data_IF_136778005705
#
_entry.id   IF_136778005705
#
_cell.length_a   1.000
_cell.length_b   1.000
_cell.length_c   1.000
_cell.angle_alpha   90.00
_cell.angle_beta   90.00
_cell.angle_gamma   90.00
#
_symmetry.space_group_name_H-M   'P 1'
#
loop_
_entity.id
_entity.type
_entity.pdbx_description
1 polymer ?
#
# COMPACT_ATOMS: atom_id res chain seq x y z
N UNK A 1 13.89 0.38 -1.87
CA UNK A 1 13.85 -0.69 -2.48
C UNK A 1 13.29 -2.24 -1.93
N UNK A 2 13.06 -2.48 -1.51
CA UNK A 2 13.48 -3.85 -1.37
C UNK A 2 14.01 -5.39 -2.00
N UNK A 3 14.71 -5.34 -1.43
CA UNK A 3 15.71 -6.26 -2.16
C UNK A 3 15.17 -7.74 -2.41
N UNK A 4 14.18 -8.67 -3.09
CA UNK A 4 13.77 -9.74 -3.11
C UNK A 4 14.61 -10.05 -4.15
N UNK A 5 15.90 -11.14 -3.25
CA UNK A 5 16.87 -12.18 -4.02
C UNK A 5 16.00 -13.11 -4.33
N UNK A 6 15.51 -13.58 -5.74
CA UNK A 6 14.97 -14.96 -6.14
C UNK A 6 17.09 -15.50 -5.81
N UNK A 7 16.98 -16.97 -5.34
CA UNK A 7 18.49 -17.87 -5.17
C UNK A 7 17.95 -18.99 -6.26
N UNK A 8 19.04 -19.23 -6.86
CA UNK A 8 19.32 -20.24 -7.99
C UNK A 8 18.10 -21.23 -7.63
N UNK A 9 17.72 -22.49 -6.75
CA UNK A 9 16.85 -23.24 -6.44
C UNK A 9 15.67 -22.44 -5.98
N UNK A 10 14.60 -21.73 -6.54
CA UNK A 10 13.68 -21.19 -6.24
C UNK A 10 13.22 -20.62 -4.85
N UNK A 11 14.15 -20.83 -4.20
CA UNK A 11 13.84 -19.46 -2.56
C UNK A 11 14.10 -18.13 -2.87
N UNK A 12 13.33 -17.69 -2.19
CA UNK A 12 13.41 -16.36 -2.19
C UNK A 12 13.67 -15.49 -0.63
N UNK A 13 14.75 -15.43 -0.69
CA UNK A 13 15.55 -14.32 0.59
C UNK A 13 15.34 -12.99 0.20
N UNK A 14 14.53 -12.56 2.00
CA UNK A 14 14.36 -10.85 1.86
C UNK A 14 15.01 -10.18 2.83
N UNK A 15 15.66 -9.02 2.47
CA UNK A 15 16.36 -8.71 3.85
C UNK A 15 15.98 -7.44 4.62
N UNK A 16 15.77 -7.32 5.57
CA UNK A 16 14.97 -6.15 6.21
C UNK A 16 16.31 -5.01 5.61
N UNK A 17 16.13 -4.13 5.36
CA UNK A 17 16.13 -3.20 4.79
C UNK A 17 16.72 -2.31 5.90
N UNK A 18 18.70 -1.81 5.91
CA UNK A 18 19.11 -1.06 7.00
C UNK A 18 18.70 0.74 7.12
N UNK A 19 18.11 0.57 6.11
CA UNK A 19 17.59 2.41 6.09
C UNK A 19 16.40 3.09 6.80
N UNK A 20 16.83 3.33 8.04
CA UNK A 20 16.58 4.54 8.48
C UNK A 20 16.09 4.31 10.14
N UNK A 21 15.68 3.12 10.61
CA UNK A 21 15.04 3.31 12.55
C UNK A 21 15.91 1.91 13.07
N UNK A 22 16.24 2.67 14.26
CA UNK A 22 16.87 2.86 15.72
C UNK A 22 17.74 0.97 15.26
N UNK A 23 18.75 0.72 15.60
CA UNK A 23 19.74 -0.36 15.88
C UNK A 23 18.33 -0.76 17.03
N UNK A 24 17.83 -1.93 17.10
CA UNK A 24 16.96 -2.89 17.65
C UNK A 24 18.18 -4.08 17.22
N UNK A 25 18.42 -4.54 19.15
CA UNK A 25 19.04 -5.93 19.05
C UNK A 25 18.15 -7.07 17.99
N UNK A 26 19.26 -7.45 17.17
CA UNK A 26 18.49 -8.38 16.15
C UNK A 26 18.12 -9.99 16.77
N UNK A 27 18.11 -10.31 18.04
CA UNK A 27 16.64 -11.22 19.08
C UNK A 27 15.88 -10.36 19.25
N UNK A 28 15.26 -9.01 19.52
CA UNK A 28 14.07 -8.27 19.92
C UNK A 28 13.36 -7.95 17.97
N UNK A 29 14.10 -8.04 17.19
CA UNK A 29 13.90 -7.56 15.77
C UNK A 29 12.94 -9.24 15.18
N UNK A 30 13.77 -10.15 15.74
CA UNK A 30 13.07 -11.48 15.54
C UNK A 30 11.93 -12.01 16.24
N UNK A 31 11.90 -11.51 17.04
CA UNK A 31 10.72 -11.93 17.97
C UNK A 31 9.51 -10.87 17.53
N UNK A 32 9.74 -9.76 17.14
CA UNK A 32 9.00 -8.56 16.53
C UNK A 32 8.16 -9.01 15.46
N UNK A 33 9.34 -9.88 14.69
CA UNK A 33 8.95 -10.30 13.37
C UNK A 33 8.20 -11.63 13.37
N UNK A 34 8.25 -12.28 14.21
CA UNK A 34 7.45 -13.68 14.73
C UNK A 34 6.07 -13.24 15.32
N UNK A 35 6.63 -12.51 16.03
CA UNK A 35 4.60 -12.18 16.21
C UNK A 35 4.08 -11.10 15.52
N UNK A 36 4.63 -10.44 14.51
CA UNK A 36 4.14 -10.13 13.28
C UNK A 36 3.51 -11.09 12.28
N UNK A 37 4.05 -12.18 11.72
CA UNK A 37 3.70 -13.28 11.58
C UNK A 37 2.51 -14.13 11.69
N UNK A 38 2.57 -14.23 13.12
CA UNK A 38 1.92 -14.94 13.79
C UNK A 38 0.29 -14.22 14.28
N UNK A 39 0.84 -12.72 14.26
CA UNK A 39 -1.16 -12.37 14.46
C UNK A 39 -1.60 -11.99 13.18
N UNK A 40 -0.23 -12.26 11.68
CA UNK A 40 -1.27 -12.12 10.46
C UNK A 40 -1.89 -13.09 9.77
N UNK A 41 -1.33 -14.31 10.31
CA UNK A 41 -1.81 -16.03 10.04
C UNK A 41 -3.02 -15.64 11.09
N UNK A 42 -3.08 -15.05 12.00
CA UNK A 42 -4.19 -15.59 12.83
C UNK A 42 -5.70 -14.47 12.53
N UNK A 43 -5.23 -13.48 11.81
CA UNK A 43 -5.93 -12.53 11.34
C UNK A 43 -6.75 -12.68 9.60
N UNK A 44 -6.05 -14.07 9.49
CA UNK A 44 -6.11 -14.73 8.13
C UNK A 44 -5.58 -14.32 6.89
N UNK A 45 -4.71 -13.51 7.46
CA UNK A 45 -3.50 -13.32 5.90
C UNK A 45 -2.79 -14.56 5.57
N UNK A 46 -3.12 -15.05 4.55
CA UNK A 46 -2.09 -16.20 3.89
C UNK A 46 -0.81 -15.58 3.30
N UNK A 47 0.11 -16.29 4.10
CA UNK A 47 1.11 -15.91 3.64
C UNK A 47 1.60 -17.40 3.12
N UNK A 48 3.12 -17.36 2.12
CA UNK A 48 3.41 -18.75 2.07
C UNK A 48 3.48 -20.01 2.99
N UNK A 49 3.32 -20.85 2.52
CA UNK A 49 3.70 -21.81 3.81
C UNK A 49 4.69 -22.16 4.80
N UNK A 50 5.63 -21.97 3.86
CA UNK A 50 6.93 -22.12 4.20
C UNK A 50 8.28 -21.23 4.79
N UNK A 51 6.98 -19.94 4.92
CA UNK A 51 7.81 -18.57 5.73
C UNK A 51 8.52 -18.61 6.50
N UNK A 52 9.25 -18.56 7.02
CA UNK A 52 10.01 -18.35 7.91
C UNK A 52 11.25 -17.66 8.30
N UNK A 53 11.84 -16.61 9.48
CA UNK A 53 12.69 -16.06 9.99
C UNK A 53 13.69 -16.54 9.39
N UNK A 54 15.09 -16.17 8.93
CA UNK A 54 16.09 -16.83 8.12
C UNK A 54 17.03 -15.65 9.08
N UNK A 55 18.28 -16.79 9.65
CA UNK A 55 19.37 -15.97 10.14
C UNK A 55 20.47 -15.60 8.85
N UNK A 56 20.15 -14.17 8.90
CA UNK A 56 21.65 -13.71 7.87
C UNK A 56 22.38 -12.29 8.58
N UNK A 57 23.88 -12.64 7.90
CA UNK A 57 24.60 -12.02 8.24
C UNK A 57 24.28 -10.66 8.81
N UNK A 58 24.75 -10.02 10.20
CA UNK A 58 24.16 -8.58 10.64
C UNK A 58 22.70 -7.88 10.02
N UNK A 59 21.47 -8.54 9.64
CA UNK A 59 20.35 -8.42 9.48
C UNK A 59 19.27 -9.54 9.42
N UNK A 60 18.03 -8.97 9.82
CA UNK A 60 16.90 -9.86 9.86
C UNK A 60 16.44 -10.05 8.65
N UNK A 61 16.30 -11.52 8.24
CA UNK A 61 16.19 -12.01 6.72
C UNK A 61 14.21 -12.97 7.38
N UNK A 62 13.41 -12.86 6.29
CA UNK A 62 12.30 -13.61 5.53
C UNK A 62 12.61 -14.58 4.58
N UNK A 63 12.33 -15.79 4.85
CA UNK A 63 13.02 -16.84 3.37
C UNK A 63 11.23 -17.98 3.25
N UNK A 64 11.26 -17.91 2.21
CA UNK A 64 10.29 -18.39 1.82
C UNK A 64 10.56 -19.49 0.25
N UNK A 65 9.57 -20.07 -0.11
CA UNK A 65 9.74 -20.16 -1.86
C UNK A 65 9.02 -19.58 -2.92
N UNK A 66 9.56 -19.38 -4.09
CA UNK A 66 8.82 -18.60 -4.62
C UNK A 66 7.16 -19.08 -5.12
N UNK A 67 6.46 -18.09 -5.07
CA UNK A 67 5.22 -18.39 -4.67
C UNK A 67 4.65 -18.30 -6.53
N UNK A 68 4.42 -19.15 -7.49
CA UNK A 68 4.07 -19.18 -8.58
C UNK A 68 2.42 -18.60 -8.47
N UNK A 69 2.21 -17.45 -9.63
CA UNK A 69 1.07 -17.18 -9.57
C UNK A 69 1.08 -15.50 -10.58
N UNK A 70 -0.24 -14.41 -10.44
CA UNK A 70 0.53 -13.65 -10.92
C UNK A 70 0.18 -12.36 -10.02
N UNK A 71 1.06 -11.61 -10.01
CA UNK A 71 0.99 -10.26 -9.44
C UNK A 71 0.03 -9.26 -8.93
N UNK A 72 -0.80 -8.89 -8.56
CA UNK A 72 -1.75 -7.64 -8.10
C UNK A 72 -1.64 -6.87 -9.50
N UNK A 73 -0.37 -6.42 -9.40
CA UNK A 73 -0.14 -5.22 -10.21
C UNK A 73 -0.40 -5.28 -11.64
N UNK A 74 -0.18 -6.73 -12.09
CA UNK A 74 -0.21 -7.35 -13.11
C UNK A 74 -1.66 -7.67 -13.48
N UNK A 75 -2.34 -7.85 -12.81
CA UNK A 75 -3.97 -8.04 -13.07
C UNK A 75 -4.28 -7.10 -13.97
N UNK A 76 -5.10 -8.00 -15.27
CA UNK A 76 -6.08 -7.20 -16.34
C UNK A 76 -7.28 -7.20 -16.13
N UNK A 77 -7.85 -8.36 -15.65
CA UNK A 77 -9.40 -8.15 -15.56
C UNK A 77 -9.76 -7.62 -14.34
N UNK A 78 -10.81 -6.94 -14.61
CA UNK A 78 -11.35 -5.58 -13.51
C UNK A 78 -12.03 -6.50 -12.41
N UNK A 79 -12.94 -7.54 -12.44
CA UNK A 79 -13.28 -8.30 -11.82
C UNK A 79 -12.22 -9.17 -10.85
N UNK A 80 -11.39 -10.10 -11.23
CA UNK A 80 -10.35 -10.71 -10.30
C UNK A 80 -9.89 -9.50 -9.77
N UNK A 81 -9.28 -8.27 -10.28
CA UNK A 81 -8.28 -7.25 -9.55
C UNK A 81 -9.51 -6.83 -8.34
N UNK A 82 -11.00 -6.19 -8.62
CA UNK A 82 -11.83 -5.69 -7.35
C UNK A 82 -11.87 -7.15 -5.74
N UNK A 83 -11.58 -8.25 -7.03
CA UNK A 83 -11.86 -9.57 -5.60
C UNK A 83 -10.52 -9.27 -4.79
N UNK A 84 -9.68 -9.56 -5.81
CA UNK A 84 -8.33 -9.41 -4.73
C UNK A 84 -8.18 -8.22 -4.04
N UNK A 85 -8.89 -6.98 -3.92
CA UNK A 85 -9.15 -5.44 -3.38
C UNK A 85 -10.01 -6.11 -2.39
N UNK A 86 -11.06 -6.20 -2.61
CA UNK A 86 -11.78 -6.78 -1.25
C UNK A 86 -11.27 -7.82 -0.24
N UNK A 87 -10.46 -8.93 -0.48
CA UNK A 87 -9.63 -9.50 0.08
C UNK A 87 -8.84 -9.08 1.00
N UNK A 88 -8.09 -8.42 0.44
CA UNK A 88 -6.96 -7.46 1.05
C UNK A 88 -7.57 -6.49 2.43
N UNK A 89 -8.51 -5.22 1.54
CA UNK A 89 -9.21 -4.77 2.32
C UNK A 89 -9.91 -5.60 3.57
N UNK A 90 -10.40 -6.87 3.08
CA UNK A 90 -10.84 -7.62 3.92
C UNK A 90 -9.59 -8.14 5.94
N UNK A 91 -8.73 -8.17 5.05
CA UNK A 91 -7.14 -8.38 6.20
C UNK A 91 -7.37 -7.29 6.65
N UNK A 92 -6.80 -5.92 5.77
CA UNK A 92 -6.78 -4.76 6.94
C UNK A 92 -7.73 -4.63 7.40
N UNK A 93 -8.77 -4.63 7.41
CA UNK A 93 -9.84 -4.78 8.98
C UNK A 93 -9.44 -5.61 9.89
N UNK A 94 -9.49 -7.46 9.17
CA UNK A 94 -9.06 -7.91 10.74
C UNK A 94 -8.22 -7.67 11.33
N UNK A 95 -7.08 -7.00 10.94
CA UNK A 95 -5.98 -6.46 11.47
C UNK A 95 -6.06 -5.25 12.83
N UNK A 96 -7.39 -4.55 12.18
CA UNK A 96 -7.51 -3.11 12.96
C UNK A 96 -7.34 -3.45 14.62
N UNK A 97 -8.19 -4.12 15.27
CA UNK A 97 -7.85 -4.74 16.51
C UNK A 97 -6.51 -5.23 17.25
N UNK A 98 -5.92 -5.36 16.48
CA UNK A 98 -4.22 -5.72 16.74
C UNK A 98 -3.56 -4.64 16.69
N UNK A 99 -2.16 -4.82 16.64
CA UNK A 99 -0.99 -3.84 16.81
C UNK A 99 -0.62 -3.96 15.07
N UNK A 100 -0.93 -5.15 14.65
CA UNK A 100 -0.09 -5.40 13.42
C UNK A 100 -1.20 -4.42 12.13
N UNK A 101 -0.22 -4.44 10.97
CA UNK A 101 -0.32 -3.33 10.00
C UNK A 101 0.02 -4.10 8.37
N UNK A 102 -0.88 -4.57 8.04
CA UNK A 102 -0.88 -4.99 6.10
C UNK A 102 0.00 -3.57 5.25
N UNK A 103 1.65 -4.17 4.46
CA UNK A 103 2.15 -2.98 3.76
C UNK A 103 1.04 -3.57 2.85
N UNK A 104 -0.36 -2.53 1.75
CA UNK A 104 -0.59 -2.70 1.47
C UNK A 104 -0.26 -2.19 -0.31
N UNK A 105 1.22 -1.92 -0.85
CA UNK A 105 1.72 -2.26 -1.93
C UNK A 105 1.23 -3.50 -2.48
N UNK A 106 0.73 -3.11 -3.49
CA UNK A 106 0.04 -4.66 -4.60
C UNK A 106 0.83 -5.12 -5.01
N UNK A 107 2.38 -5.29 -5.37
CA UNK A 107 3.55 -6.12 -5.27
C UNK A 107 3.74 -7.12 -4.70
N UNK A 108 2.99 -7.25 -3.38
CA UNK A 108 3.53 -7.78 -2.17
C UNK A 108 2.44 -8.85 -2.07
N UNK A 109 1.28 -8.77 -3.20
CA UNK A 109 0.58 -9.35 -3.08
C UNK A 109 0.08 -10.28 -4.53
N UNK A 110 0.06 -12.00 -4.68
CA UNK A 110 0.02 -12.87 -5.57
C UNK A 110 -1.14 -13.32 -5.35
N UNK A 111 -1.94 -13.23 -7.08
CA UNK A 111 -3.09 -14.23 -6.85
C UNK A 111 -2.41 -16.03 -7.37
N UNK A 112 -2.94 -16.69 -6.60
CA UNK A 112 -2.58 -18.00 -6.79
C UNK A 112 -4.03 -18.87 -7.21
N UNK A 113 -4.14 -19.94 -7.14
CA UNK A 113 -4.99 -21.05 -8.03
C UNK A 113 -6.58 -21.00 -6.98
N UNK A 114 -5.70 -20.42 -5.68
CA UNK A 114 -6.57 -20.80 -4.48
C UNK A 114 -6.88 -19.47 -3.54
N UNK A 115 -6.54 -17.95 -4.43
CA UNK A 115 -6.81 -17.15 -3.71
C UNK A 115 -5.49 -16.08 -3.67
N UNK A 116 -5.63 -15.10 -2.91
CA UNK A 116 -3.94 -14.04 -2.49
C UNK A 116 -2.83 -14.49 -1.56
N UNK A 117 -2.08 -14.58 -1.52
CA UNK A 117 -0.84 -14.69 -0.71
C UNK A 117 0.10 -13.55 -1.05
N UNK A 118 0.23 -13.10 0.47
CA UNK A 118 1.26 -11.80 0.91
C UNK A 118 2.74 -12.53 0.97
N UNK A 119 3.34 -11.87 -0.01
CA UNK A 119 4.77 -12.19 -0.16
C UNK A 119 5.55 -11.27 0.73
N UNK A 120 5.16 -10.21 1.39
CA UNK A 120 6.57 -9.82 1.98
C UNK A 120 5.57 -9.00 3.28
N UNK A 121 6.25 -9.18 3.92
CA UNK A 121 6.29 -8.66 5.67
C UNK A 121 7.05 -7.88 6.29
N UNK A 122 7.85 -7.58 5.86
CA UNK A 122 9.54 -7.20 5.97
C UNK A 122 8.84 -5.11 5.60
N UNK A 123 9.69 -4.38 6.73
CA UNK A 123 9.28 -4.70 8.01
C UNK A 123 8.06 -5.16 8.39
N UNK A 124 8.48 -5.32 9.83
CA UNK A 124 7.09 -5.84 10.96
C UNK A 124 6.51 -4.29 11.11
N UNK A 125 5.39 -3.98 10.56
CA UNK A 125 4.24 -2.75 10.67
C UNK A 125 3.26 -3.11 11.82
N UNK A 126 4.02 -2.75 13.19
CA UNK A 126 3.61 -2.86 14.42
C UNK A 126 3.38 -1.64 15.34
N UNK A 127 2.20 -1.20 15.66
CA UNK A 127 1.34 0.10 15.88
C UNK A 127 2.26 0.64 17.33
N UNK A 128 3.17 -0.55 18.18
CA UNK A 128 3.77 0.47 19.21
C UNK A 128 4.98 0.62 18.77
N UNK A 129 5.27 -0.12 17.21
CA UNK A 129 6.80 0.26 17.00
C UNK A 129 6.59 1.60 15.81
N UNK A 130 5.81 2.27 15.91
CA UNK A 130 5.26 3.25 14.84
C UNK A 130 6.67 4.30 14.77
N UNK A 131 7.23 4.77 13.88
CA UNK A 131 8.37 5.64 14.25
C UNK A 131 7.37 7.50 14.54
N UNK A 132 8.23 8.28 15.01
CA UNK A 132 7.57 9.50 15.76
C UNK A 132 7.96 9.89 14.50
N UNK A 133 6.69 10.89 13.77
CA UNK A 133 6.44 11.83 12.41
C UNK A 133 7.01 13.25 12.77
N UNK A 134 7.88 14.12 12.20
CA UNK A 134 8.26 15.07 12.55
C UNK A 134 8.52 16.00 11.33
N UNK A 135 7.98 15.21 10.13
CA UNK A 135 7.72 16.26 8.35
C UNK A 135 6.46 15.72 7.88
N UNK A 136 5.91 16.38 7.27
CA UNK A 136 4.56 15.99 6.29
C UNK A 136 4.60 15.40 5.39
N UNK A 137 6.21 14.38 5.03
CA UNK A 137 6.87 13.16 4.47
C UNK A 137 6.44 12.04 5.47
N UNK A 138 6.95 12.27 6.93
CA UNK A 138 6.61 11.19 7.69
C UNK A 138 5.26 10.69 8.12
N UNK A 139 4.56 11.87 8.31
CA UNK A 139 3.21 11.53 8.33
C UNK A 139 2.21 11.02 7.33
N UNK A 140 2.56 11.34 6.07
CA UNK A 140 1.81 10.80 4.96
C UNK A 140 2.30 9.25 4.87
N UNK A 141 3.54 8.64 5.61
CA UNK A 141 4.31 7.66 5.39
C UNK A 141 3.38 7.03 6.01
N UNK A 142 3.71 7.20 7.49
CA UNK A 142 3.47 6.92 8.71
C UNK A 142 1.63 7.09 8.50
N UNK A 143 0.81 7.43 8.36
CA UNK A 143 -0.33 7.56 7.99
C UNK A 143 -0.62 6.03 7.31
N UNK A 144 -0.10 5.72 5.90
CA UNK A 144 -0.38 5.26 5.21
C UNK A 144 -0.22 4.19 5.51
N UNK A 145 1.20 3.51 6.33
CA UNK A 145 1.51 2.34 6.90
C UNK A 145 0.51 2.12 8.16
N UNK A 146 0.09 3.02 8.88
CA UNK A 146 -0.36 2.69 10.17
C UNK A 146 -1.68 2.33 10.51
N UNK A 147 -2.14 3.86 9.63
CA UNK A 147 -4.14 3.98 9.99
C UNK A 147 -4.86 3.56 9.02
N UNK A 148 -5.39 2.31 9.66
CA UNK A 148 -6.55 1.89 8.72
C UNK A 148 -7.05 2.29 8.37
N UNK A 149 -8.16 2.94 8.03
CA UNK A 149 -8.77 3.93 7.34
C UNK A 149 -8.11 4.36 5.97
N UNK A 150 -6.82 5.32 6.13
CA UNK A 150 -5.89 5.37 5.37
C UNK A 150 -5.33 4.71 4.28
N UNK A 151 -5.05 3.26 5.09
CA UNK A 151 -4.35 2.35 3.96
C UNK A 151 -5.36 1.96 2.90
N UNK A 152 -7.01 1.89 4.00
CA UNK A 152 -8.13 1.69 2.92
C UNK A 152 -8.29 2.08 1.62
N UNK A 153 -8.52 3.89 1.90
CA UNK A 153 -8.40 4.70 0.54
C UNK A 153 -7.72 4.87 -0.01
N UNK A 154 -5.90 4.55 0.52
CA UNK A 154 -4.72 4.62 -0.57
C UNK A 154 -4.99 3.13 -1.46
N UNK A 155 -5.82 2.07 -1.31
CA UNK A 155 -5.85 0.94 -1.55
C UNK A 155 -6.95 0.92 -2.83
N UNK A 156 -7.80 1.54 -2.46
CA UNK A 156 -9.12 2.48 -3.57
C UNK A 156 -8.10 3.00 -4.49
N UNK A 157 -7.53 4.04 -3.82
CA UNK A 157 -6.71 4.43 -5.31
C UNK A 157 -6.11 3.79 -6.31
N UNK A 158 -5.60 3.30 -5.71
CA UNK A 158 -4.07 2.36 -5.90
C UNK A 158 -4.78 1.71 -7.08
N UNK A 159 -6.20 0.48 -6.56
CA UNK A 159 -6.94 0.05 -7.90
C UNK A 159 -7.52 0.78 -8.57
N UNK A 160 -8.14 1.60 -8.16
CA UNK A 160 -8.64 2.83 -9.23
C UNK A 160 -7.62 3.21 -10.35
N UNK A 161 -6.04 3.52 -9.73
CA UNK A 161 -5.59 4.03 -10.94
C UNK A 161 -5.02 2.69 -12.17
N UNK A 162 -5.14 1.55 -11.10
CA UNK A 162 -4.68 0.35 -12.25
C UNK A 162 -5.99 0.24 -13.26
N UNK A 163 -7.01 -0.08 -12.76
CA UNK A 163 -8.39 0.16 -13.77
C UNK A 163 -7.80 1.10 -14.50
N UNK A 164 -7.72 2.27 -14.54
CA UNK A 164 -8.48 3.41 -15.47
C UNK A 164 -6.92 3.08 -16.35
N UNK A 165 -5.62 2.57 -15.71
CA UNK A 165 -4.45 2.46 -16.79
C UNK A 165 -5.38 1.76 -17.78
N UNK A 166 -5.26 0.45 -17.78
CA UNK A 166 -6.36 -0.71 -18.72
C UNK A 166 -7.30 -0.61 -19.33
N UNK A 167 -8.18 0.01 -18.67
CA UNK A 167 -9.69 0.16 -18.96
C UNK A 167 -9.74 1.86 -19.71
N UNK A 168 -9.36 2.54 -18.89
CA UNK A 168 -10.02 3.52 -18.94
C UNK A 168 -11.73 3.76 -18.03
N UNK A 169 -12.57 4.55 -19.23
CA UNK A 169 -14.04 5.11 -18.40
C UNK A 169 -14.86 2.93 -18.52
N UNK A 170 -14.28 1.89 -19.31
CA UNK A 170 -14.84 0.88 -19.23
C UNK A 170 -14.71 0.30 -18.11
N UNK A 171 -14.40 0.77 -17.05
CA UNK A 171 -13.96 -0.03 -15.63
C UNK A 171 -15.23 0.97 -14.93
N UNK A 172 -15.41 1.84 -15.43
CA UNK A 172 -16.91 3.07 -15.13
C UNK A 172 -17.96 1.76 -14.11
N UNK A 173 -18.31 0.91 -13.98
CA UNK A 173 -19.28 -0.23 -13.25
C UNK A 173 -18.63 -0.28 -11.98
N UNK A 174 -17.45 -0.31 -11.86
CA UNK A 174 -16.36 -0.75 -10.35
C UNK A 174 -16.30 0.33 -9.36
N UNK A 175 -16.90 2.23 -9.74
CA UNK A 175 -16.77 3.00 -9.04
C UNK A 175 -17.20 2.88 -7.95
N UNK A 176 -18.35 2.60 -7.85
CA UNK A 176 -19.24 2.57 -6.47
C UNK A 176 -18.29 1.18 -5.57
N UNK A 177 -18.01 0.82 -6.25
CA UNK A 177 -17.22 -0.16 -5.12
C UNK A 177 -15.89 0.33 -4.48
N UNK A 178 -15.30 0.89 -5.24
CA UNK A 178 -13.64 1.31 -4.85
C UNK A 178 -14.16 2.22 -4.31
N UNK A 179 -15.55 3.35 -4.35
CA UNK A 179 -15.92 4.24 -3.19
C UNK A 179 -16.13 3.83 -2.14
N UNK A 180 -17.09 2.67 -1.79
CA UNK A 180 -17.40 1.74 -0.67
C UNK A 180 -16.09 1.05 -0.19
N UNK A 181 -15.02 1.16 -0.30
CA UNK A 181 -13.55 0.44 0.07
C UNK A 181 -13.00 1.59 1.15
N UNK A 182 -13.13 2.89 0.65
CA UNK A 182 -12.52 4.01 1.25
C UNK A 182 -13.62 4.99 2.45
N UNK A 183 -13.00 4.47 3.57
CA UNK A 183 -13.92 4.83 4.98
C UNK A 183 -13.75 6.21 5.03
N UNK A 184 -15.07 6.90 5.66
CA UNK A 184 -14.95 7.95 5.74
C UNK A 184 -14.18 8.24 6.65
N UNK A 185 -13.39 9.87 7.25
CA UNK A 185 -12.80 9.97 8.19
C UNK A 185 -13.14 11.04 9.06
N UNK A 186 -13.18 10.72 10.80
CA UNK A 186 -13.46 11.77 11.40
C UNK A 186 -12.89 13.17 11.66
N UNK A 187 -11.61 13.34 10.97
CA UNK A 187 -10.64 14.77 10.78
C UNK A 187 -10.21 14.74 9.10
N UNK A 188 -11.11 14.94 8.43
CA UNK A 188 -10.97 15.40 7.06
C UNK A 188 -10.11 16.29 7.02
N UNK A 189 -9.60 17.47 7.50
CA UNK A 189 -8.43 18.05 7.28
C UNK A 189 -7.27 17.73 7.34
N UNK A 190 -7.01 16.58 7.94
CA UNK A 190 -5.67 16.14 8.38
C UNK A 190 -4.59 15.58 6.71
N UNK A 191 -3.81 16.45 7.00
CA UNK A 191 -2.74 15.82 5.75
C UNK A 191 -3.14 15.16 4.96
N UNK A 192 -2.95 13.87 5.71
CA UNK A 192 -3.12 12.25 4.86
C UNK A 192 -4.23 12.08 4.37
N UNK A 193 -5.16 12.19 5.43
CA UNK A 193 -6.65 12.51 5.26
C UNK A 193 -6.97 13.29 3.60
N UNK A 194 -6.87 14.41 3.53
CA UNK A 194 -6.93 14.85 2.34
C UNK A 194 -6.28 14.27 0.90
N UNK A 195 -4.85 13.81 1.12
CA UNK A 195 -3.91 13.05 0.37
C UNK A 195 -4.47 12.13 -0.44
N UNK A 196 -4.80 10.77 0.49
CA UNK A 196 -5.81 9.76 -0.02
C UNK A 196 -7.13 9.57 -0.53
N UNK A 197 -7.75 10.46 0.21
CA UNK A 197 -9.24 10.98 -0.46
C UNK A 197 -9.18 11.59 -1.36
N UNK A 198 -9.03 12.16 -1.89
CA UNK A 198 -8.68 13.18 -3.24
C UNK A 198 -8.11 12.44 -4.19
N UNK A 199 -7.09 11.86 -3.94
CA UNK A 199 -6.58 10.99 -4.46
C UNK A 199 -7.89 9.83 -5.06
N UNK A 200 -8.94 8.80 -4.25
CA UNK A 200 -9.71 8.03 -5.08
C UNK A 200 -10.77 9.24 -5.26
N UNK A 201 -11.49 10.61 -4.72
CA UNK A 201 -11.73 10.75 -5.46
C UNK A 201 -11.65 11.27 -7.21
N UNK A 202 -10.39 11.38 -7.27
CA UNK A 202 -10.00 12.09 -8.88
C UNK A 202 -10.52 10.30 -9.47
N UNK A 203 -9.84 9.44 -9.09
CA UNK A 203 -9.67 8.36 -9.45
C UNK A 203 -10.73 7.72 -9.88
N UNK A 204 -11.78 7.85 -8.57
CA UNK A 204 -13.37 7.59 -9.17
C UNK A 204 -13.93 8.74 -10.61
N UNK A 205 -13.80 9.37 -10.17
CA UNK A 205 -14.07 11.03 -11.12
C UNK A 205 -13.83 10.53 -12.87
N UNK A 206 -12.56 9.65 -12.73
CA UNK A 206 -12.06 9.53 -14.10
C UNK A 206 -12.46 8.58 -14.58
N UNK A 207 -12.86 7.36 -13.94
CA UNK A 207 -13.72 6.15 -14.15
C UNK A 207 -14.83 6.81 -14.98
N UNK A 208 -15.27 7.42 -13.95
CA UNK A 208 -16.93 8.18 -14.76
C UNK A 208 -16.83 9.01 -15.94
N UNK A 209 -15.38 9.61 -16.31
CA UNK A 209 -15.51 10.12 -17.34
C UNK A 209 -15.20 11.61 -17.31
N UNK A 210 -15.58 12.50 -16.00
CA UNK A 210 -15.29 13.50 -15.49
C UNK A 210 -14.41 13.92 -15.53
N UNK A 211 -13.13 13.54 -15.28
CA UNK A 211 -11.83 14.24 -15.39
C UNK A 211 -11.14 13.35 -16.17
N UNK A 212 -10.53 13.86 -17.98
CA UNK A 212 -9.67 13.08 -18.36
C UNK A 212 -8.36 12.59 -17.46
N UNK A 213 -8.52 11.14 -18.39
CA UNK A 213 -7.33 9.86 -18.07
C UNK A 213 -6.13 10.29 -17.62
N UNK A 214 -5.84 11.73 -18.59
CA UNK A 214 -4.32 11.67 -18.37
C UNK A 214 -4.14 12.44 -17.52
N UNK A 215 -5.37 13.80 -16.94
CA UNK A 215 -5.16 14.80 -15.44
C UNK A 215 -4.76 13.34 -14.31
N UNK A 216 -5.75 12.81 -14.14
CA UNK A 216 -5.58 11.74 -13.45
C UNK A 216 -4.83 11.00 -13.19
N UNK A 217 -3.86 10.43 -14.08
CA UNK A 217 -2.39 9.70 -14.11
C UNK A 217 -1.48 11.01 -13.66
N UNK A 218 -1.84 12.07 -14.00
CA UNK A 218 -0.30 12.80 -13.69
C UNK A 218 -0.60 13.02 -12.34
N UNK A 219 -1.92 13.80 -11.52
CA UNK A 219 -1.94 13.40 -10.24
C UNK A 219 -1.49 12.82 -9.34
N UNK A 220 -2.14 11.24 -9.82
CA UNK A 220 -1.50 9.90 -8.97
C UNK A 220 0.13 9.70 -9.30
N UNK A 221 0.88 10.46 -10.65
CA UNK A 221 2.19 10.75 -10.38
C UNK A 221 3.09 11.69 -9.47
N UNK A 222 2.38 12.86 -9.57
CA UNK A 222 3.33 13.63 -8.61
C UNK A 222 2.54 13.20 -6.96
N UNK A 223 1.52 13.12 -6.85
CA UNK A 223 1.39 12.55 -5.53
C UNK A 223 2.04 10.74 -4.98
N UNK A 224 2.17 10.75 -6.00
CA UNK A 224 2.93 9.26 -5.56
C UNK A 224 4.34 9.07 -4.43
N UNK A 225 3.69 8.59 -3.32
CA UNK A 225 4.48 8.65 -2.05
C UNK A 225 5.84 7.92 -1.63
N UNK A 226 5.73 6.99 -3.30
CA UNK A 226 7.53 6.32 -3.72
C UNK A 226 7.89 7.32 -3.83
N UNK A 227 7.40 8.03 -4.74
CA UNK A 227 8.41 9.43 -5.40
C UNK A 227 8.56 10.39 -4.39
N UNK A 228 7.83 10.83 -3.55
CA UNK A 228 8.02 11.44 -2.44
C UNK A 228 9.25 11.24 -1.68
N UNK A 229 9.22 10.09 -1.11
CA UNK A 229 10.40 9.08 -0.76
C UNK A 229 11.55 9.24 -1.54
N UNK A 230 11.79 9.27 -2.83
CA UNK A 230 13.13 9.45 -3.51
C UNK A 230 13.44 11.07 -3.52
N UNK A 231 12.52 12.10 -3.32
CA UNK A 231 12.75 13.37 -3.72
C UNK A 231 13.78 13.94 -2.49
N UNK A 232 14.64 14.35 -2.38
CA UNK A 232 15.41 15.24 -1.68
C UNK A 232 14.98 15.77 -0.68
N UNK A 233 15.31 15.69 0.91
CA UNK A 233 14.73 16.58 1.57
C UNK A 233 14.09 17.92 1.64
N UNK A 234 15.47 18.82 1.71
CA UNK A 234 14.91 20.09 0.90
C UNK A 234 13.66 20.52 0.34
N UNK A 235 13.83 19.26 -0.65
CA UNK A 235 12.73 19.82 -2.03
C UNK A 235 11.22 19.11 -1.67
N UNK A 236 10.86 18.42 -0.40
CA UNK A 236 9.87 17.46 -0.47
C UNK A 236 8.41 18.33 0.13
N UNK A 237 8.39 19.04 0.62
CA UNK A 237 7.52 20.40 0.95
C UNK A 237 7.08 21.35 -0.11
N UNK A 238 7.93 21.57 -1.02
CA UNK A 238 7.56 22.53 -2.32
C UNK A 238 6.80 21.14 -3.27
N UNK A 239 7.58 19.96 -3.34
CA UNK A 239 6.84 18.85 -3.89
C UNK A 239 5.50 18.37 -3.25
N UNK A 240 5.15 18.41 -1.59
CA UNK A 240 3.90 18.03 -1.45
C UNK A 240 2.71 19.62 -1.69
N UNK A 241 3.47 20.73 -1.53
CA UNK A 241 2.48 21.97 -2.12
C UNK A 241 2.10 21.91 -3.08
N UNK A 242 3.07 21.42 -4.10
CA UNK A 242 2.44 21.03 -5.29
C UNK A 242 1.20 20.14 -5.74
N UNK A 243 1.60 19.12 -4.96
CA UNK A 243 0.83 18.07 -5.22
C UNK A 243 -0.77 18.29 -4.39
N UNK A 244 -0.83 18.68 -3.51
CA UNK A 244 -1.58 19.44 -2.75
C UNK A 244 -2.95 20.68 -3.98
N UNK A 245 -2.40 21.25 -5.04
CA UNK A 245 -2.82 22.16 -5.56
C UNK A 245 -2.96 21.42 -6.89
N UNK A 246 -2.52 20.59 -7.25
CA UNK A 246 -2.89 20.09 -8.75
C UNK A 246 -4.33 19.12 -8.00
N UNK A 247 -4.29 18.49 -6.94
CA UNK A 247 -5.66 17.81 -6.47
C UNK A 247 -6.52 18.55 -6.12
N UNK A 248 -6.04 19.59 -5.25
CA UNK A 248 -7.24 21.13 -5.13
C UNK A 248 -7.32 21.06 -6.57
N UNK A 249 -6.89 21.60 -7.61
CA UNK A 249 -7.94 22.31 -9.26
C UNK A 249 -8.92 20.84 -9.78
N UNK A 250 -7.72 19.47 -9.57
CA UNK A 250 -8.70 18.71 -10.07
C UNK A 250 -10.30 18.42 -9.53
N UNK A 251 -10.16 18.38 -8.11
CA UNK A 251 -11.28 18.11 -7.28
C UNK A 251 -12.52 19.06 -7.54
N UNK A 252 -12.11 20.09 -7.38
CA UNK A 252 -12.67 21.39 -7.34
C UNK A 252 -13.36 22.29 -8.74
N UNK A 253 -12.54 22.09 -9.79
CA UNK A 253 -12.83 22.57 -10.97
C UNK A 253 -13.23 21.37 -12.19
N UNK A 254 -12.07 19.92 -11.75
CA UNK A 254 -12.50 18.90 -13.14
C UNK A 254 -13.74 18.19 -12.53
N UNK A 255 -14.28 18.07 -11.33
CA UNK A 255 -15.33 17.05 -11.61
C UNK A 255 -16.69 18.16 -11.87
N UNK A 256 -17.11 18.40 -12.89
CA UNK A 256 -18.23 18.66 -13.89
C UNK A 256 -19.09 17.59 -13.16
N UNK A 257 -20.96 17.96 -13.39
CA UNK A 257 -21.23 16.95 -13.28
C UNK A 257 -22.34 16.67 -14.29
#
# INVERSE_FOLDING_TARGET
MTLLQRCENGQVLKLMSASGSIPIRQSAAADHVSLYIDILRTAGVRLPEDMRIAKAPRRLAVQHQWTSGIAVTDLTDPALLMSAMQQIAAWVRALEPTPARLDTNLANFILVTDGLVCIDVLPPLLTDLRPPEHDDWQALFGALCYDTDITLCALAGYTARLLLATHGTGAAPYAPELTGLCPGHDRPGRLPVHWFHSRQEIAVAALRGQIPKQDALTAFTVTSVLQLRHTAPECRRARIDYALSEMCRLTTEGIRP
#
